data_IF_520941508254
#
_entry.id   IF_520941508254
#
_cell.length_a   1.000
_cell.length_b   1.000
_cell.length_c   1.000
_cell.angle_alpha   90.00
_cell.angle_beta   90.00
_cell.angle_gamma   90.00
#
_symmetry.space_group_name_H-M   'P 1'
#
loop_
_entity.id
_entity.type
_entity.pdbx_description
1 polymer ?
#
# COMPACT_ATOMS: atom_id res chain seq x y z
N UNK A 1 22.76 -85.23 -118.44
CA UNK A 1 23.30 -84.09 -117.79
C UNK A 1 22.02 -82.65 -118.36
N UNK A 2 21.32 -82.46 -118.99
CA UNK A 2 19.93 -81.77 -119.31
C UNK A 2 18.90 -82.10 -117.45
N UNK A 3 18.65 -83.27 -117.72
CA UNK A 3 17.83 -83.31 -115.83
C UNK A 3 18.73 -82.69 -114.77
N UNK A 4 19.82 -82.77 -114.72
CA UNK A 4 20.57 -82.05 -113.84
C UNK A 4 20.62 -80.65 -113.55
N UNK A 5 20.50 -79.88 -114.45
CA UNK A 5 20.74 -79.16 -114.27
C UNK A 5 19.03 -78.49 -114.23
N UNK A 6 18.21 -78.67 -114.68
CA UNK A 6 16.87 -78.52 -114.83
C UNK A 6 16.39 -78.88 -113.33
N UNK A 7 16.79 -79.92 -112.71
CA UNK A 7 16.44 -80.08 -111.06
C UNK A 7 17.09 -79.09 -110.46
N UNK A 8 18.66 -78.40 -110.45
CA UNK A 8 19.51 -77.11 -110.08
C UNK A 8 18.74 -76.14 -109.89
N UNK A 9 18.00 -75.85 -111.07
CA UNK A 9 17.94 -74.60 -111.72
C UNK A 9 16.40 -74.57 -111.08
N UNK A 10 15.58 -75.62 -110.47
CA UNK A 10 13.98 -75.37 -109.60
C UNK A 10 14.23 -75.85 -108.25
N UNK A 11 15.64 -76.35 -107.70
CA UNK A 11 15.95 -75.79 -106.75
C UNK A 11 16.49 -74.49 -106.05
N UNK A 12 16.61 -73.77 -106.82
CA UNK A 12 17.44 -72.24 -106.59
C UNK A 12 15.95 -71.94 -106.49
N UNK A 13 15.05 -71.99 -107.70
CA UNK A 13 14.14 -71.15 -107.53
C UNK A 13 13.19 -71.29 -106.20
N UNK A 14 13.02 -72.71 -105.81
CA UNK A 14 12.43 -73.44 -104.65
C UNK A 14 12.89 -72.29 -103.27
N UNK A 15 14.52 -72.51 -103.19
CA UNK A 15 15.00 -71.85 -102.10
C UNK A 15 14.73 -70.23 -102.24
N UNK A 16 14.47 -69.42 -103.61
CA UNK A 16 14.28 -68.50 -103.31
C UNK A 16 13.02 -67.81 -102.92
N UNK A 17 11.68 -68.75 -103.70
CA UNK A 17 10.55 -68.99 -103.09
C UNK A 17 10.44 -69.07 -101.54
N UNK A 18 10.67 -69.73 -101.02
CA UNK A 18 11.11 -70.09 -99.51
C UNK A 18 11.38 -68.97 -98.77
N UNK A 19 12.91 -68.15 -99.22
CA UNK A 19 13.22 -67.19 -98.58
C UNK A 19 12.05 -65.66 -99.08
N UNK A 20 11.58 -65.56 -99.96
CA UNK A 20 10.40 -64.65 -100.64
C UNK A 20 9.39 -64.60 -99.17
N UNK A 21 8.92 -66.00 -98.76
CA UNK A 21 7.89 -65.97 -98.06
C UNK A 21 8.03 -65.86 -96.83
N UNK A 22 9.47 -65.94 -96.08
CA UNK A 22 10.06 -65.70 -95.25
C UNK A 22 10.52 -64.41 -94.63
N UNK A 23 10.42 -63.83 -95.91
CA UNK A 23 10.58 -62.46 -95.74
C UNK A 23 9.26 -61.58 -95.62
N UNK A 24 8.11 -62.23 -96.49
CA UNK A 24 6.68 -61.85 -96.37
C UNK A 24 6.00 -61.96 -95.06
N UNK A 25 6.43 -63.18 -94.07
CA UNK A 25 5.76 -63.98 -92.98
C UNK A 25 6.56 -62.67 -91.81
N UNK A 26 8.33 -62.40 -92.21
CA UNK A 26 9.00 -61.73 -91.33
C UNK A 26 8.25 -59.73 -91.03
N UNK A 27 7.68 -59.42 -92.58
CA UNK A 27 7.21 -58.13 -92.97
C UNK A 27 5.79 -58.39 -91.75
N UNK A 28 4.92 -59.45 -92.36
CA UNK A 28 3.67 -59.60 -91.38
C UNK A 28 3.97 -59.54 -90.32
N UNK A 29 4.50 -60.46 -89.56
CA UNK A 29 4.94 -60.20 -88.29
C UNK A 29 5.60 -58.60 -87.70
N UNK A 30 6.57 -58.56 -88.12
CA UNK A 30 6.58 -56.74 -88.26
C UNK A 30 5.83 -56.08 -87.68
N UNK A 31 4.82 -55.83 -88.87
CA UNK A 31 3.54 -54.82 -88.64
C UNK A 31 2.74 -55.31 -88.11
N UNK A 32 2.54 -56.44 -87.48
CA UNK A 32 1.65 -57.11 -86.22
C UNK A 32 2.19 -56.53 -84.91
N UNK A 33 3.51 -56.37 -85.11
CA UNK A 33 4.44 -56.01 -83.97
C UNK A 33 3.62 -54.90 -83.78
N UNK A 34 4.33 -53.66 -84.65
CA UNK A 34 4.03 -52.36 -85.04
C UNK A 34 2.76 -51.91 -83.90
N UNK A 35 1.62 -52.77 -85.07
CA UNK A 35 0.76 -52.25 -84.43
C UNK A 35 0.12 -52.58 -82.91
N UNK A 36 0.39 -53.98 -82.76
CA UNK A 36 0.06 -54.12 -81.31
C UNK A 36 1.19 -52.84 -80.49
N UNK A 37 1.97 -52.49 -80.55
CA UNK A 37 2.92 -51.62 -79.88
C UNK A 37 1.99 -50.09 -80.11
N UNK A 38 1.81 -49.97 -81.21
CA UNK A 38 0.70 -48.85 -81.30
C UNK A 38 -0.41 -48.69 -80.18
N UNK A 39 -1.21 -50.08 -80.27
CA UNK A 39 -2.29 -49.80 -79.59
C UNK A 39 -2.16 -49.79 -78.34
N UNK A 40 -0.93 -50.49 -77.88
CA UNK A 40 -0.31 -50.20 -75.76
C UNK A 40 -0.05 -48.96 -76.09
N UNK A 41 0.44 -48.19 -76.70
CA UNK A 41 0.86 -46.78 -76.70
C UNK A 41 -0.43 -45.85 -76.28
N UNK A 42 -1.15 -46.31 -77.25
CA UNK A 42 -2.32 -45.66 -76.85
C UNK A 42 -3.75 -46.02 -76.01
N UNK A 43 -3.68 -47.54 -75.67
CA UNK A 43 -3.99 -47.43 -74.51
C UNK A 43 -3.59 -46.78 -72.91
N UNK A 44 -2.17 -46.64 -72.95
CA UNK A 44 -1.19 -46.02 -71.85
C UNK A 44 -2.07 -44.67 -71.86
N UNK A 45 -1.88 -44.16 -72.73
CA UNK A 45 -2.26 -42.56 -73.35
C UNK A 45 -3.62 -42.51 -72.84
N UNK A 46 -4.99 -43.36 -73.20
CA UNK A 46 -6.28 -42.83 -72.59
C UNK A 46 -5.78 -43.57 -71.13
N UNK A 47 -5.77 -44.35 -70.49
CA UNK A 47 -5.49 -44.52 -68.95
C UNK A 47 -5.04 -43.45 -68.01
N UNK A 48 -3.85 -42.90 -69.11
CA UNK A 48 -3.26 -41.31 -68.29
C UNK A 48 -4.65 -40.27 -67.99
N UNK A 49 -5.22 -40.50 -69.57
CA UNK A 49 -6.60 -39.24 -69.26
C UNK A 49 -7.19 -39.55 -68.41
N UNK A 50 -8.25 -40.96 -68.48
CA UNK A 50 -8.90 -41.17 -67.09
C UNK A 50 -8.38 -41.39 -65.90
N UNK A 51 -7.31 -41.70 -65.58
CA UNK A 51 -6.65 -41.12 -64.37
C UNK A 51 -6.14 -39.50 -63.86
N UNK A 52 -6.23 -38.57 -64.79
CA UNK A 52 -6.24 -36.70 -64.74
C UNK A 52 -7.61 -36.62 -64.57
N UNK A 53 -8.30 -37.64 -65.19
CA UNK A 53 -10.02 -36.58 -65.09
C UNK A 53 -10.43 -37.20 -63.72
N UNK A 54 -10.13 -38.34 -63.31
CA UNK A 54 -10.65 -39.09 -61.85
C UNK A 54 -10.26 -38.10 -60.84
N UNK A 55 -8.66 -37.77 -60.97
CA UNK A 55 -7.74 -36.68 -59.93
C UNK A 55 -8.73 -35.13 -59.72
N UNK A 56 -8.88 -34.69 -61.42
CA UNK A 56 -9.56 -33.54 -61.27
C UNK A 56 -11.03 -33.42 -60.59
N UNK A 57 -11.69 -34.69 -61.01
CA UNK A 57 -13.02 -34.84 -60.48
C UNK A 57 -12.99 -34.85 -58.50
N UNK A 58 -12.22 -35.57 -58.47
CA UNK A 58 -11.73 -35.86 -56.49
C UNK A 58 -11.18 -34.24 -55.72
N UNK A 59 -10.38 -33.74 -56.54
CA UNK A 59 -9.89 -32.41 -56.95
C UNK A 59 -10.99 -31.19 -56.12
N UNK A 60 -11.80 -31.38 -57.40
CA UNK A 60 -13.37 -30.50 -57.16
C UNK A 60 -13.98 -30.69 -56.59
N UNK A 61 -14.35 -31.90 -55.75
CA UNK A 61 -15.16 -32.49 -54.62
C UNK A 61 -14.59 -31.94 -53.36
N UNK A 62 -13.13 -31.97 -53.25
CA UNK A 62 -12.43 -31.75 -52.08
C UNK A 62 -12.71 -30.20 -51.99
N UNK A 63 -12.63 -29.17 -53.08
CA UNK A 63 -12.36 -27.68 -53.18
C UNK A 63 -13.97 -27.56 -52.83
N UNK A 64 -14.79 -27.92 -53.36
CA UNK A 64 -16.17 -27.89 -53.06
C UNK A 64 -16.76 -27.76 -51.17
N UNK A 65 -16.42 -29.25 -50.98
CA UNK A 65 -16.60 -29.51 -49.43
C UNK A 65 -15.87 -28.62 -48.63
N UNK A 66 -14.82 -27.87 -49.07
CA UNK A 66 -13.86 -27.11 -48.41
C UNK A 66 -14.42 -25.83 -48.30
N UNK A 67 -14.94 -25.31 -49.49
CA UNK A 67 -15.85 -24.25 -50.42
C UNK A 67 -17.09 -24.00 -49.02
N UNK A 68 -17.75 -25.10 -48.98
CA UNK A 68 -18.94 -25.64 -48.29
C UNK A 68 -18.83 -25.32 -46.49
N UNK A 69 -17.57 -25.78 -46.29
CA UNK A 69 -17.62 -25.53 -45.03
C UNK A 69 -16.52 -24.01 -44.93
N UNK A 70 -16.53 -23.59 -45.14
CA UNK A 70 -16.19 -22.20 -45.44
C UNK A 70 -17.42 -21.07 -45.77
N UNK A 71 -18.31 -21.30 -46.00
CA UNK A 71 -19.58 -20.56 -46.59
C UNK A 71 -20.95 -20.87 -46.44
N UNK A 72 -20.80 -22.27 -45.45
CA UNK A 72 -21.97 -22.72 -44.62
C UNK A 72 -21.42 -21.86 -43.43
N UNK A 73 -21.41 -20.95 -43.05
CA UNK A 73 -21.27 -20.26 -41.84
C UNK A 73 -21.31 -20.53 -40.82
N UNK A 74 -21.13 -22.20 -40.18
CA UNK A 74 -21.47 -22.70 -38.85
C UNK A 74 -20.29 -21.58 -38.20
N UNK A 75 -18.46 -22.32 -38.83
CA UNK A 75 -17.75 -21.35 -37.80
C UNK A 75 -18.08 -20.15 -38.38
N UNK A 76 -18.25 -19.05 -39.18
CA UNK A 76 -18.36 -17.99 -38.90
C UNK A 76 -19.18 -17.14 -38.05
N UNK A 77 -20.52 -17.94 -37.81
CA UNK A 77 -21.93 -18.06 -37.11
C UNK A 77 -21.32 -18.39 -35.43
N UNK A 78 -20.39 -19.17 -35.23
CA UNK A 78 -19.71 -19.45 -33.88
C UNK A 78 -18.84 -18.30 -33.69
N UNK A 79 -17.55 -18.04 -34.61
CA UNK A 79 -17.01 -17.12 -33.98
C UNK A 79 -17.96 -15.34 -34.08
N UNK A 80 -18.82 -15.20 -34.90
CA UNK A 80 -20.08 -14.17 -34.06
C UNK A 80 -20.44 -14.35 -32.90
N UNK A 81 -20.89 -15.69 -32.65
CA UNK A 81 -21.46 -15.86 -31.33
C UNK A 81 -20.56 -15.59 -30.60
N UNK A 82 -18.79 -15.77 -30.51
CA UNK A 82 -18.13 -15.85 -29.25
C UNK A 82 -17.72 -14.27 -29.38
N UNK A 83 -17.90 -13.88 -30.59
CA UNK A 83 -17.36 -12.22 -30.43
C UNK A 83 -18.57 -11.56 -29.68
N UNK A 84 -19.22 -11.72 -30.32
CA UNK A 84 -20.98 -10.71 -29.19
C UNK A 84 -20.68 -11.48 -27.44
N UNK A 85 -20.74 -12.63 -27.41
CA UNK A 85 -20.50 -13.06 -26.00
C UNK A 85 -19.12 -12.39 -25.58
N UNK A 86 -18.03 -11.93 -26.10
CA UNK A 86 -16.53 -11.36 -25.15
C UNK A 86 -16.94 -9.75 -25.16
N UNK A 87 -17.56 -9.15 -26.28
CA UNK A 87 -18.12 -7.72 -26.36
C UNK A 87 -19.17 -7.84 -25.16
N UNK A 88 -19.77 -8.31 -24.72
CA UNK A 88 -20.72 -8.20 -23.64
C UNK A 88 -20.13 -8.27 -22.22
N UNK A 89 -19.40 -9.43 -22.34
CA UNK A 89 -18.46 -9.37 -20.75
C UNK A 89 -17.53 -8.11 -20.80
N UNK A 90 -16.84 -7.69 -22.27
CA UNK A 90 -15.78 -6.84 -22.01
C UNK A 90 -16.89 -5.40 -21.33
N UNK A 91 -18.18 -5.22 -21.74
CA UNK A 91 -18.85 -4.15 -21.44
C UNK A 91 -19.05 -4.29 -19.98
N UNK A 92 -19.64 -5.75 -19.49
CA UNK A 92 -19.91 -6.25 -17.88
C UNK A 92 -18.87 -5.79 -17.27
N UNK A 93 -17.48 -5.89 -17.67
CA UNK A 93 -16.18 -5.77 -16.87
C UNK A 93 -15.66 -4.41 -17.20
N UNK A 94 -16.24 -3.18 -17.81
CA UNK A 94 -16.13 -1.85 -17.75
C UNK A 94 -16.57 -0.81 -16.96
N UNK A 95 -18.30 -1.65 -16.74
CA UNK A 95 -19.36 -1.21 -16.23
C UNK A 95 -18.64 -1.52 -14.59
N UNK A 96 -17.99 -2.88 -14.05
CA UNK A 96 -17.59 -2.78 -12.87
C UNK A 96 -16.44 -2.52 -12.44
N UNK A 97 -15.55 -2.29 -13.35
CA UNK A 97 -14.37 -1.05 -13.20
C UNK A 97 -14.72 0.20 -12.84
N UNK A 98 -15.69 0.58 -13.80
CA UNK A 98 -16.72 2.31 -13.26
C UNK A 98 -17.34 2.05 -11.89
N UNK A 99 -17.83 1.14 -11.57
CA UNK A 99 -18.19 1.05 -10.19
C UNK A 99 -17.18 0.97 -9.05
N UNK A 100 -16.08 0.18 -9.04
CA UNK A 100 -15.32 0.22 -8.27
C UNK A 100 -14.30 1.50 -8.41
N UNK A 101 -14.27 2.11 -9.60
CA UNK A 101 -13.75 4.01 -9.38
C UNK A 101 -14.48 4.32 -8.40
N UNK A 102 -16.04 4.74 -8.73
CA UNK A 102 -16.67 5.37 -8.10
C UNK A 102 -17.12 5.05 -6.62
N UNK A 103 -16.69 3.63 -6.23
CA UNK A 103 -16.61 3.33 -4.79
C UNK A 103 -14.86 3.64 -4.58
N UNK A 104 -14.13 4.15 -4.94
CA UNK A 104 -12.99 4.21 -4.25
C UNK A 104 -12.85 5.83 -4.43
N UNK A 105 -13.31 6.85 -5.13
CA UNK A 105 -13.59 8.17 -4.98
C UNK A 105 -14.36 8.76 -3.96
N UNK A 106 -15.41 7.79 -3.60
CA UNK A 106 -16.13 7.86 -2.35
C UNK A 106 -15.24 7.48 -0.95
N UNK A 107 -14.74 6.60 -1.29
CA UNK A 107 -13.98 6.56 0.37
C UNK A 107 -13.00 7.29 0.31
N UNK A 108 -12.59 7.65 -0.56
CA UNK A 108 -11.40 8.76 -0.81
C UNK A 108 -11.89 10.18 -0.22
N UNK A 109 -13.19 10.76 -0.78
CA UNK A 109 -13.59 11.52 0.24
C UNK A 109 -14.71 11.25 1.05
N UNK A 110 -14.62 10.55 1.91
CA UNK A 110 -15.19 10.36 3.34
C UNK A 110 -14.16 9.93 4.21
N UNK A 111 -12.47 9.30 4.14
CA UNK A 111 -11.76 9.61 4.52
C UNK A 111 -11.01 10.87 4.74
N UNK A 112 -10.92 11.85 3.40
CA UNK A 112 -10.79 13.62 3.85
C UNK A 112 -11.48 14.40 4.55
N UNK A 113 -13.27 13.75 4.58
CA UNK A 113 -14.24 14.39 5.32
C UNK A 113 -13.98 14.33 6.73
N UNK A 114 -13.80 13.02 6.89
CA UNK A 114 -12.90 12.32 8.79
C UNK A 114 -11.63 13.18 8.91
N UNK A 115 -10.80 13.18 8.07
CA UNK A 115 -9.67 14.11 8.36
C UNK A 115 -9.96 15.51 8.78
N UNK A 116 -10.66 15.83 7.84
CA UNK A 116 -11.22 17.13 8.86
C UNK A 116 -11.97 17.33 9.82
N UNK A 117 -12.99 16.51 10.45
CA UNK A 117 -13.68 16.28 11.54
C UNK A 117 -12.42 16.16 12.50
N UNK A 118 -11.79 15.05 12.35
CA UNK A 118 -10.30 15.04 13.50
C UNK A 118 -9.54 16.09 13.43
N UNK A 119 -9.41 17.15 12.31
CA UNK A 119 -8.30 18.24 12.57
C UNK A 119 -9.80 19.66 13.02
N UNK A 120 -10.99 19.37 13.40
CA UNK A 120 -11.78 20.45 13.99
C UNK A 120 -11.54 20.09 15.14
N UNK A 121 -11.49 18.72 15.18
CA UNK A 121 -12.08 17.91 16.99
C UNK A 121 -10.13 18.72 17.92
N UNK A 122 -9.02 18.60 17.06
CA UNK A 122 -7.81 18.56 17.62
C UNK A 122 -7.99 20.44 17.48
N UNK A 123 -8.61 21.27 16.90
CA UNK A 123 -8.43 22.44 17.32
C UNK A 123 -9.43 22.80 18.65
N UNK A 124 -10.77 22.16 18.80
CA UNK A 124 -10.77 22.53 19.58
C UNK A 124 -10.32 21.68 21.10
N UNK A 125 -10.39 21.19 21.37
CA UNK A 125 -9.20 19.98 22.31
C UNK A 125 -7.72 21.08 22.43
N UNK A 126 -7.19 21.61 21.93
CA UNK A 126 -5.88 22.54 21.73
C UNK A 126 -6.65 23.92 22.22
N UNK A 127 -7.46 24.71 22.05
CA UNK A 127 -8.29 25.83 22.42
C UNK A 127 -8.73 25.32 24.13
N UNK A 128 -9.32 24.58 23.82
CA UNK A 128 -9.86 24.05 25.66
C UNK A 128 -8.39 24.18 26.49
N UNK A 129 -7.36 23.45 25.83
CA UNK A 129 -6.40 23.34 26.69
C UNK A 129 -5.50 24.34 26.89
N UNK A 130 -5.83 25.51 26.17
CA UNK A 130 -5.14 26.61 26.16
C UNK A 130 -5.87 27.74 26.89
N UNK A 131 -7.46 27.53 26.88
CA UNK A 131 -8.58 28.32 27.72
C UNK A 131 -8.30 27.95 29.31
N UNK A 132 -8.44 26.52 29.81
CA UNK A 132 -7.68 26.01 31.06
C UNK A 132 -6.13 26.71 31.43
N UNK A 133 -5.68 26.44 30.73
CA UNK A 133 -4.01 26.94 31.46
C UNK A 133 -3.83 28.12 31.65
N UNK A 134 -4.98 29.44 30.49
CA UNK A 134 -4.76 30.73 30.85
C UNK A 134 -5.84 30.93 32.39
N UNK A 135 -6.68 30.89 32.86
CA UNK A 135 -7.33 30.49 34.32
C UNK A 135 -6.87 29.98 35.09
N UNK A 136 -6.19 28.46 34.99
CA UNK A 136 -5.21 28.57 35.92
C UNK A 136 -3.47 29.17 36.26
N UNK A 137 -3.19 29.64 35.62
CA UNK A 137 -2.20 31.24 35.62
C UNK A 137 -3.00 31.99 36.11
N UNK A 138 -4.17 32.30 35.85
CA UNK A 138 -4.56 33.40 36.55
C UNK A 138 -5.27 33.14 38.23
N UNK A 139 -5.30 32.31 38.29
CA UNK A 139 -6.04 31.47 39.66
C UNK A 139 -4.70 31.87 40.44
N UNK A 140 -3.57 31.07 40.14
CA UNK A 140 -2.49 30.49 40.80
C UNK A 140 -1.55 32.09 41.01
N UNK A 141 -1.65 32.63 40.43
CA UNK A 141 -1.17 34.83 40.21
C UNK A 141 -1.80 35.40 41.31
N UNK A 142 -3.52 35.48 41.56
CA UNK A 142 -4.30 35.76 42.35
C UNK A 142 -4.33 35.30 43.62
N UNK A 143 -4.45 33.73 43.73
CA UNK A 143 -4.28 33.15 45.18
C UNK A 143 -3.11 33.51 45.74
N UNK A 144 -1.61 33.21 45.00
CA UNK A 144 -0.70 33.51 45.83
C UNK A 144 -0.79 35.18 46.04
N UNK A 145 -1.49 35.88 45.14
CA UNK A 145 -1.57 37.49 45.77
C UNK A 145 -2.07 37.84 46.79
N UNK A 146 -3.61 36.80 46.80
CA UNK A 146 -3.97 36.99 47.95
C UNK A 146 -3.61 36.34 49.70
N UNK A 147 -2.79 35.24 49.13
CA UNK A 147 -2.02 35.05 50.50
C UNK A 147 -0.95 35.49 50.57
N UNK A 148 -0.04 36.40 50.11
CA UNK A 148 0.92 37.26 50.44
C UNK A 148 0.18 38.48 51.38
N UNK A 149 -0.83 38.76 50.87
CA UNK A 149 -1.45 40.24 51.06
C UNK A 149 -1.99 40.04 52.58
N UNK A 150 -2.67 38.67 52.55
CA UNK A 150 -2.91 38.02 54.11
C UNK A 150 -1.70 37.97 55.38
N UNK A 151 -0.80 37.59 54.33
CA UNK A 151 0.62 37.39 55.56
C UNK A 151 1.19 39.08 55.81
N UNK A 152 1.30 39.69 54.80
CA UNK A 152 1.74 41.24 55.12
C UNK A 152 0.63 41.96 56.46
N UNK A 153 -0.46 41.72 56.04
CA UNK A 153 -1.46 42.27 56.60
C UNK A 153 -1.34 41.57 58.22
N UNK A 154 -0.99 40.24 58.14
CA UNK A 154 -0.66 39.72 60.16
C UNK A 154 0.59 40.16 60.44
N UNK A 155 1.72 40.35 60.07
CA UNK A 155 2.97 41.07 60.39
C UNK A 155 2.47 42.28 60.51
N UNK A 156 2.15 42.77 59.78
CA UNK A 156 1.63 44.39 59.98
C UNK A 156 1.01 44.59 61.44
N UNK A 157 0.08 43.62 61.92
CA UNK A 157 -0.97 43.97 62.48
C UNK A 157 -0.09 43.71 64.33
N UNK A 158 0.90 42.53 63.85
CA UNK A 158 1.43 41.89 64.62
C UNK A 158 2.87 42.82 65.52
N UNK A 159 3.93 43.62 64.54
CA UNK A 159 4.35 44.34 64.72
C UNK A 159 3.59 45.73 65.31
N UNK A 160 3.08 46.26 64.57
CA UNK A 160 2.43 47.37 65.24
C UNK A 160 1.40 47.21 66.68
N UNK A 161 0.78 45.72 67.30
CA UNK A 161 1.22 45.48 68.60
C UNK A 161 2.25 45.48 69.36
N UNK A 162 3.55 45.08 69.05
CA UNK A 162 4.50 45.03 69.48
C UNK A 162 5.08 46.17 69.54
N UNK A 163 4.84 47.27 68.90
CA UNK A 163 5.48 48.33 68.98
C UNK A 163 5.35 49.21 70.31
N UNK A 164 3.18 48.98 69.75
CA UNK A 164 2.45 49.32 71.48
C UNK A 164 2.79 49.27 72.30
N UNK A 165 3.19 48.29 72.42
CA UNK A 165 3.74 47.00 73.86
C UNK A 165 4.90 47.34 74.38
N UNK A 166 5.98 47.95 73.41
CA UNK A 166 6.99 48.49 73.68
C UNK A 166 7.35 49.92 74.27
N UNK A 167 6.43 50.88 73.36
CA UNK A 167 5.95 52.45 73.83
C UNK A 167 5.29 52.48 75.08
N UNK A 168 4.00 51.54 75.47
CA UNK A 168 3.62 51.22 76.40
C UNK A 168 4.53 50.95 78.00
N UNK A 169 5.07 50.36 77.61
CA UNK A 169 6.24 49.44 78.60
C UNK A 169 7.11 50.72 79.08
N UNK A 170 7.44 51.69 78.03
CA UNK A 170 8.75 52.59 78.22
C UNK A 170 7.52 54.14 78.98
N UNK A 171 6.33 54.00 78.76
CA UNK A 171 5.75 55.11 79.52
C UNK A 171 5.36 54.59 80.79
N UNK A 172 5.01 53.72 81.04
CA UNK A 172 4.57 53.30 82.60
C UNK A 172 5.88 52.76 83.23
N UNK A 173 6.91 52.79 82.43
CA UNK A 173 8.65 52.65 83.10
C UNK A 173 8.69 54.51 83.73
N UNK A 174 8.39 55.42 82.60
CA UNK A 174 8.91 57.10 82.89
C UNK A 174 7.45 57.11 83.94
N UNK A 175 6.54 56.70 83.94
CA UNK A 175 5.59 57.76 85.03
C UNK A 175 6.27 56.99 86.16
N UNK A 176 6.43 55.30 86.53
CA UNK A 176 6.53 55.00 87.61
C UNK A 176 8.00 55.84 88.65
N UNK A 177 9.05 55.93 87.09
CA UNK A 177 10.40 56.92 87.19
C UNK A 177 9.64 58.14 87.89
N UNK A 178 9.00 59.00 87.37
CA UNK A 178 8.33 60.58 88.10
C UNK A 178 7.58 60.02 89.32
N UNK A 179 6.44 59.38 89.54
CA UNK A 179 6.45 58.43 90.55
C UNK A 179 7.08 58.80 92.02
N UNK A 180 8.39 58.33 91.56
CA UNK A 180 9.39 57.78 92.51
C UNK A 180 9.82 58.87 93.34
N UNK A 181 10.09 60.24 91.99
CA UNK A 181 10.79 61.45 92.58
C UNK A 181 9.63 62.68 92.74
N UNK A 182 8.46 62.44 92.44
CA UNK A 182 7.87 63.62 92.58
C UNK A 182 6.56 63.36 94.16
N UNK A 183 6.59 61.82 94.03
CA UNK A 183 5.80 61.77 95.65
C UNK A 183 7.29 61.34 96.64
N UNK A 184 7.18 62.07 97.73
CA UNK A 184 8.32 61.85 98.38
C UNK A 184 7.59 60.71 99.09
N UNK A 185 8.69 59.78 99.45
CA UNK A 185 8.33 58.15 99.71
C UNK A 185 7.47 58.62 101.26
N UNK A 186 6.20 58.00 100.93
CA UNK A 186 5.05 57.70 101.99
C UNK A 186 6.04 57.85 103.15
N UNK A 187 6.14 58.97 104.61
CA UNK A 187 7.02 58.85 105.87
C UNK A 187 6.33 58.22 106.75
N UNK A 188 5.75 56.78 106.22
CA UNK A 188 5.07 55.72 107.21
C UNK A 188 5.85 55.77 108.48
N UNK A 189 5.26 56.12 109.39
CA UNK A 189 5.56 56.14 110.82
C UNK A 189 5.53 54.81 111.35
N UNK A 190 6.26 53.87 111.78
CA UNK A 190 6.23 52.88 112.15
C UNK A 190 4.65 53.12 113.27
N UNK A 191 4.01 51.56 112.87
CA UNK A 191 2.83 51.54 113.90
C UNK A 191 3.52 50.79 115.11
N UNK A 192 3.07 51.34 116.42
CA UNK A 192 3.57 50.89 117.42
C UNK A 192 3.46 49.51 117.66
N UNK A 193 4.30 49.07 118.40
CA UNK A 193 3.77 47.63 118.58
C UNK A 193 3.27 46.69 119.80
N UNK A 194 2.80 45.65 118.39
CA UNK A 194 1.93 45.07 119.60
C UNK A 194 2.74 43.57 118.82
N UNK A 195 3.13 42.51 120.16
CA UNK A 195 4.05 41.19 120.61
C UNK A 195 3.25 40.15 119.66
N UNK A 196 4.46 39.37 119.29
CA UNK A 196 4.39 37.77 119.26
C UNK A 196 3.27 36.79 119.18
N UNK A 197 3.42 35.85 119.03
CA UNK A 197 3.28 34.46 119.04
C UNK A 197 3.22 33.98 117.16
N UNK A 198 4.73 33.41 117.04
CA UNK A 198 5.65 31.79 116.96
C UNK A 198 4.23 30.76 116.74
N UNK A 199 5.05 29.79 116.18
CA UNK A 199 4.49 28.71 115.54
C UNK A 199 3.71 28.36 114.27
N UNK A 200 4.82 27.87 113.29
CA UNK A 200 5.14 26.43 112.79
C UNK A 200 4.33 25.15 112.12
N UNK A 201 4.55 25.02 111.28
CA UNK A 201 4.81 23.42 110.75
C UNK A 201 4.44 23.15 109.42
N UNK A 202 5.22 21.93 108.98
CA UNK A 202 4.71 21.08 108.27
C UNK A 202 4.81 21.65 106.59
N UNK A 203 5.09 21.20 105.09
CA UNK A 203 5.86 19.58 104.71
C UNK A 203 5.35 18.67 104.79
N UNK A 204 5.33 18.22 103.21
CA UNK A 204 4.57 17.08 102.23
C UNK A 204 4.05 17.52 101.74
N UNK A 205 3.80 16.93 100.15
CA UNK A 205 4.62 16.09 99.71
C UNK A 205 3.50 15.36 98.50
N UNK A 206 3.89 14.65 97.25
CA UNK A 206 3.23 13.59 96.82
C UNK A 206 2.72 14.29 95.40
N UNK A 207 3.00 14.23 93.91
CA UNK A 207 3.05 12.91 93.57
C UNK A 207 2.40 13.14 92.58
N UNK A 208 2.41 12.54 91.20
CA UNK A 208 1.54 12.18 90.18
C UNK A 208 2.16 12.30 88.30
N UNK A 209 2.63 11.99 87.46
CA UNK A 209 2.75 10.59 87.51
C UNK A 209 1.71 10.42 85.99
N UNK A 210 2.29 10.26 84.71
CA UNK A 210 2.23 9.47 83.94
C UNK A 210 2.49 9.75 82.11
N UNK A 211 3.34 9.04 81.57
CA UNK A 211 3.19 8.20 80.85
C UNK A 211 2.94 8.52 79.23
N UNK A 212 3.57 8.06 78.44
CA UNK A 212 3.93 6.83 77.49
C UNK A 212 4.33 7.41 76.30
N UNK A 213 5.99 6.69 75.85
CA UNK A 213 5.94 5.77 75.14
C UNK A 213 5.22 5.88 73.67
N UNK A 214 6.22 5.65 72.76
CA UNK A 214 5.39 6.02 71.37
C UNK A 214 6.64 5.64 70.43
N UNK A 215 8.02 4.76 69.93
CA UNK A 215 8.27 4.80 68.46
C UNK A 215 7.78 4.15 67.64
N UNK A 216 7.79 4.62 66.46
CA UNK A 216 7.46 4.13 65.52
C UNK A 216 8.74 3.37 64.48
N UNK A 217 9.09 2.49 64.63
CA UNK A 217 9.87 1.82 63.31
C UNK A 217 9.23 1.70 61.80
N UNK A 218 10.05 1.79 60.73
CA UNK A 218 9.23 0.92 59.61
C UNK A 218 8.15 1.82 58.33
N UNK A 219 9.55 1.80 57.30
CA UNK A 219 8.34 2.53 56.70
C UNK A 219 9.65 2.78 55.47
N UNK A 220 10.00 1.84 55.30
CA UNK A 220 11.03 1.62 53.63
C UNK A 220 10.00 1.10 52.72
N UNK A 221 9.82 2.09 52.00
CA UNK A 221 9.23 1.99 50.49
C UNK A 221 9.82 2.37 49.58
N UNK A 222 11.21 0.78 49.54
CA UNK A 222 10.99 0.16 48.11
C UNK A 222 9.97 0.39 47.30
N UNK A 223 9.81 1.76 46.55
CA UNK A 223 9.33 1.63 44.79
C UNK A 223 10.43 0.62 44.12
N UNK A 224 10.34 -0.43 44.26
CA UNK A 224 10.91 -1.16 43.62
C UNK A 224 9.44 -1.46 42.66
N UNK A 225 10.13 -1.14 41.39
CA UNK A 225 8.92 -1.61 40.29
C UNK A 225 7.85 -0.32 39.33
N UNK A 226 8.16 0.20 38.31
CA UNK A 226 7.55 -0.08 37.10
C UNK A 226 8.39 0.78 36.36
N UNK A 227 9.90 -0.24 35.60
CA UNK A 227 9.75 -0.61 34.15
C UNK A 227 9.14 0.55 33.21
N UNK A 228 9.50 1.61 32.87
CA UNK A 228 9.65 1.46 31.80
C UNK A 228 10.47 2.41 31.07
N UNK A 229 11.05 0.40 30.46
CA UNK A 229 12.41 0.47 29.70
C UNK A 229 11.53 1.76 27.94
N UNK A 230 12.45 2.69 28.24
CA UNK A 230 12.17 2.87 27.09
C UNK A 230 13.50 2.49 25.75
N UNK A 231 12.90 1.17 25.50
CA UNK A 231 13.47 0.59 24.40
C UNK A 231 13.61 1.30 23.30
N UNK A 232 14.75 2.28 23.26
CA UNK A 232 14.99 3.11 22.25
C UNK A 232 15.11 1.49 20.78
N UNK A 233 14.08 1.51 19.78
CA UNK A 233 13.77 0.74 18.95
C UNK A 233 14.82 1.59 17.75
N UNK A 234 16.02 1.05 17.98
CA UNK A 234 17.41 1.27 17.05
C UNK A 234 16.13 -0.06 15.92
N UNK A 235 15.96 1.08 14.74
CA UNK A 235 15.65 -0.30 13.72
C UNK A 235 16.66 -0.84 13.42
N UNK A 236 16.53 -2.40 13.60
CA UNK A 236 17.36 -3.15 12.82
C UNK A 236 17.35 -2.55 10.95
N UNK A 237 18.48 -2.30 11.11
CA UNK A 237 18.97 -2.17 9.54
C UNK A 237 19.06 -3.48 8.80
N UNK A 238 17.86 -4.06 8.29
CA UNK A 238 18.18 -5.45 7.71
C UNK A 238 19.02 -4.99 6.60
N UNK A 239 20.22 -5.26 6.75
CA UNK A 239 21.48 -5.60 5.44
C UNK A 239 20.44 -7.13 4.72
N UNK A 240 19.65 -6.89 3.29
CA UNK A 240 19.44 -7.60 2.41
C UNK A 240 20.20 -8.58 2.41
N UNK A 241 20.07 -9.47 2.86
CA UNK A 241 20.66 -10.71 2.30
C UNK A 241 20.71 -10.70 0.79
N UNK A 242 21.60 -10.68 0.02
CA UNK A 242 21.98 -11.06 -1.87
C UNK A 242 21.84 -12.59 -1.46
N UNK A 243 20.93 -13.07 -1.58
CA UNK A 243 20.22 -13.94 -2.36
C UNK A 243 20.91 -14.45 -3.43
N UNK A 244 21.68 -15.32 -3.48
CA UNK A 244 22.50 -15.91 -4.33
C UNK A 244 21.89 -16.48 -5.32
N UNK A 245 22.15 -15.90 -6.79
CA UNK A 245 21.68 -16.04 -8.05
C UNK A 245 21.69 -17.51 -7.68
N UNK A 246 21.01 -18.43 -8.10
CA UNK A 246 21.12 -19.95 -8.59
C UNK A 246 21.28 -19.74 -10.34
N UNK A 247 22.00 -20.35 -11.04
CA UNK A 247 21.64 -19.90 -12.93
C UNK A 247 20.82 -20.95 -12.85
N UNK A 248 19.23 -19.97 -13.45
CA UNK A 248 18.32 -20.10 -14.35
C UNK A 248 19.19 -20.99 -15.70
N UNK A 249 19.32 -22.00 -15.92
CA UNK A 249 19.49 -23.32 -17.15
C UNK A 249 18.22 -22.10 -18.04
N UNK A 250 18.73 -21.93 -19.32
CA UNK A 250 18.44 -21.95 -20.63
C UNK A 250 16.91 -22.96 -20.49
N UNK A 251 16.03 -21.67 -21.53
CA UNK A 251 15.20 -22.80 -22.72
C UNK A 251 15.00 -21.91 -23.73
N UNK A 252 15.25 -22.05 -25.05
CA UNK A 252 15.88 -21.66 -26.22
C UNK A 252 14.34 -21.53 -26.79
N UNK A 253 13.59 -20.46 -27.15
CA UNK A 253 12.20 -20.65 -27.55
C UNK A 253 12.47 -19.58 -28.77
N UNK A 254 12.34 -19.38 -30.32
CA UNK A 254 13.08 -18.14 -30.63
C UNK A 254 12.01 -17.41 -31.09
N UNK A 255 11.70 -16.29 -30.71
CA UNK A 255 10.58 -15.68 -31.79
C UNK A 255 10.84 -14.77 -32.37
N UNK A 256 11.05 -14.54 -33.75
CA UNK A 256 11.49 -13.79 -35.10
C UNK A 256 10.46 -12.79 -34.46
N UNK A 257 10.73 -11.35 -34.53
CA UNK A 257 9.69 -10.16 -35.52
C UNK A 257 8.80 -9.57 -34.11
N UNK A 258 8.47 -8.32 -33.94
CA UNK A 258 8.73 -7.13 -34.87
C UNK A 258 8.76 -5.99 -34.17
N UNK A 259 9.90 -5.29 -34.65
CA UNK A 259 9.75 -3.69 -33.68
C UNK A 259 9.10 -3.06 -34.18
N UNK A 260 7.72 -3.18 -33.31
CA UNK A 260 7.02 -1.70 -33.61
C UNK A 260 7.63 -0.67 -32.73
N UNK A 261 8.54 0.32 -33.79
CA UNK A 261 8.62 2.03 -33.63
C UNK A 261 7.54 2.75 -33.23
N UNK A 262 7.24 2.98 -32.05
CA UNK A 262 5.82 3.39 -31.59
C UNK A 262 6.45 4.96 -31.33
N UNK A 263 6.30 6.11 -32.46
CA UNK A 263 6.52 7.43 -33.03
C UNK A 263 5.27 7.99 -31.62
N UNK A 264 5.74 8.55 -31.02
CA UNK A 264 4.25 9.56 -30.14
C UNK A 264 3.79 10.51 -31.19
N UNK A 265 2.45 9.72 -31.58
CA UNK A 265 1.65 10.63 -31.74
C UNK A 265 1.44 11.95 -31.43
N UNK A 266 1.88 13.47 -31.53
CA UNK A 266 1.69 14.60 -31.52
C UNK A 266 0.09 14.93 -32.33
N UNK A 267 -0.34 14.62 -31.36
CA UNK A 267 -2.02 15.65 -31.09
C UNK A 267 -2.09 16.67 -31.61
N UNK A 268 -1.92 17.60 -32.42
CA UNK A 268 -1.90 18.69 -33.26
C UNK A 268 -3.47 19.21 -32.37
N UNK A 269 -3.61 19.71 -31.35
CA UNK A 269 -4.37 20.14 -30.92
C UNK A 269 -5.13 21.87 -31.79
N UNK A 270 -5.73 21.46 -32.64
CA UNK A 270 -6.36 22.31 -33.26
C UNK A 270 -6.46 24.04 -32.46
N UNK A 271 -5.91 25.30 -33.39
CA UNK A 271 -6.12 26.04 -32.33
C UNK A 271 -7.29 26.68 -32.38
N UNK A 272 -7.65 26.95 -31.08
CA UNK A 272 -8.86 27.77 -30.82
C UNK A 272 -9.30 28.75 -32.18
N UNK A 273 -10.26 28.52 -32.67
CA UNK A 273 -10.81 29.48 -33.65
C UNK A 273 -11.69 30.71 -33.17
N UNK A 274 -11.50 31.45 -31.74
CA UNK A 274 -11.77 32.29 -31.08
C UNK A 274 -11.29 33.18 -30.73
N UNK A 275 -9.44 33.12 -30.56
CA UNK A 275 -8.62 33.94 -30.32
C UNK A 275 -8.49 35.31 -31.38
N UNK A 276 -9.71 36.31 -31.22
CA UNK A 276 -9.36 37.26 -31.88
C UNK A 276 -8.19 38.15 -31.51
N UNK A 277 -7.57 38.86 -32.03
CA UNK A 277 -6.67 39.70 -31.86
C UNK A 277 -7.47 41.07 -31.49
N UNK A 278 -7.47 41.27 -29.94
CA UNK A 278 -8.11 42.86 -29.18
C UNK A 278 -6.35 43.59 -30.20
N UNK A 279 -6.81 44.15 -31.65
CA UNK A 279 -6.37 45.21 -32.04
C UNK A 279 -6.69 46.79 -31.20
N UNK A 280 -5.38 46.96 -30.83
CA UNK A 280 -5.49 48.31 -29.80
C UNK A 280 -6.36 49.31 -30.35
N UNK A 281 -6.60 50.31 -29.51
CA UNK A 281 -6.72 51.99 -29.98
C UNK A 281 -6.37 52.30 -28.86
N UNK A 282 -5.66 53.52 -29.42
CA UNK A 282 -4.51 54.78 -29.00
C UNK A 282 -4.25 54.52 -27.36
#
# INVERSE_FOLDING_TARGET
MVEQVTRSTLERQLRSARREVRRKEKLDVSEAASGAALEAERANDINDVVFKEVAAKELSEIVENLAERCLEGDEGRRLERNNIRLRARVSDLESEIGALRRDFTERTARAVEQEREMMALRMEVSGGINKQSDELAGLSVNGIREIMAGFVSEIKGELLADIMRAVGGMMNAKLDGIGDRLLLKPTIRPPLAASRVVDVGHFGGVEGSAARRGTYEVGNVAMEGVTENWSTVTGKKGKGKKLKAVPASKPSCGTSGVASSTTPLVVAVPPDPLKLPVGGQS
#
